data_IF_430457677772
#
_entry.id   IF_430457677772
#
_cell.length_a   1.000
_cell.length_b   1.000
_cell.length_c   1.000
_cell.angle_alpha   90.00
_cell.angle_beta   90.00
_cell.angle_gamma   90.00
#
_symmetry.space_group_name_H-M   'P 1'
#
loop_
_entity.id
_entity.type
_entity.pdbx_description
1 polymer ?
#
# COMPACT_ATOMS: atom_id res chain seq x y z
N UNK A 1 -47.98 -12.73 46.70
CA UNK A 1 -46.67 -12.09 46.53
C UNK A 1 -46.08 -13.08 45.90
N UNK A 2 -45.40 -12.14 45.14
CA UNK A 2 -43.33 -12.39 43.91
C UNK A 2 -44.05 -13.20 42.95
N UNK A 3 -43.78 -13.45 41.63
CA UNK A 3 -42.62 -12.04 41.25
C UNK A 3 -43.38 -11.80 39.64
N UNK A 4 -43.59 -10.44 39.60
CA UNK A 4 -43.44 -10.00 38.52
C UNK A 4 -41.88 -9.29 38.21
N UNK A 5 -41.72 -10.23 36.99
CA UNK A 5 -40.32 -9.54 35.78
C UNK A 5 -40.40 -10.55 35.15
N UNK A 6 -41.04 -10.18 33.77
CA UNK A 6 -40.84 -11.07 32.81
C UNK A 6 -41.09 -9.52 31.63
N UNK A 7 -40.80 -8.55 31.36
CA UNK A 7 -40.54 -7.87 30.19
C UNK A 7 -39.93 -6.74 30.40
N UNK A 8 -38.57 -6.61 30.39
CA UNK A 8 -37.83 -5.63 29.60
C UNK A 8 -35.92 -6.08 29.46
N UNK A 9 -35.90 -6.92 28.79
CA UNK A 9 -34.35 -7.70 28.28
C UNK A 9 -34.77 -7.97 26.77
N UNK A 10 -35.11 -7.65 25.99
CA UNK A 10 -35.12 -7.74 24.77
C UNK A 10 -35.28 -6.56 23.95
N UNK A 11 -35.11 -5.44 24.26
CA UNK A 11 -35.01 -4.26 23.55
C UNK A 11 -33.67 -3.04 23.99
N UNK A 12 -32.76 -4.21 24.66
CA UNK A 12 -31.24 -3.35 24.85
C UNK A 12 -30.32 -4.11 23.95
N UNK A 13 -30.48 -4.80 23.24
CA UNK A 13 -29.22 -5.72 22.55
C UNK A 13 -29.71 -5.28 21.19
N UNK A 14 -30.97 -4.68 20.72
CA UNK A 14 -30.89 -4.05 19.65
C UNK A 14 -30.09 -1.95 19.02
N UNK A 15 -30.95 -2.21 20.26
CA UNK A 15 -29.91 -0.31 20.21
C UNK A 15 -28.44 -0.27 20.59
N UNK A 16 -27.87 -1.27 21.66
CA UNK A 16 -26.52 -1.12 21.16
C UNK A 16 -25.81 -1.79 20.57
N UNK A 17 -26.12 -2.83 19.19
CA UNK A 17 -25.67 -3.29 17.85
C UNK A 17 -25.58 -1.97 17.09
N UNK A 18 -26.76 -1.63 16.93
CA UNK A 18 -27.36 -0.34 15.79
C UNK A 18 -26.01 0.59 16.51
N UNK A 19 -25.81 1.57 17.73
CA UNK A 19 -24.68 2.29 18.16
C UNK A 19 -23.69 1.79 17.72
N UNK A 20 -22.95 0.30 18.26
CA UNK A 20 -22.09 -0.08 17.87
C UNK A 20 -21.48 0.07 16.13
N UNK A 21 -22.45 -0.62 15.59
CA UNK A 21 -22.47 -0.34 13.88
C UNK A 21 -22.53 1.29 13.18
N UNK A 22 -23.56 2.35 14.08
CA UNK A 22 -23.74 3.86 13.54
C UNK A 22 -22.13 4.55 14.10
N UNK A 23 -20.94 3.80 15.25
CA UNK A 23 -19.94 4.30 15.58
C UNK A 23 -18.55 3.38 14.64
N UNK A 24 -19.02 2.44 14.09
CA UNK A 24 -18.10 1.52 13.12
C UNK A 24 -18.03 2.85 11.76
N UNK A 25 -19.24 2.75 11.29
CA UNK A 25 -19.88 3.46 10.59
C UNK A 25 -19.53 5.41 10.58
N UNK A 26 -19.47 5.86 11.42
CA UNK A 26 -19.01 6.99 11.66
C UNK A 26 -17.39 7.37 12.03
N UNK A 27 -17.42 6.10 12.24
CA UNK A 27 -15.23 6.24 12.08
C UNK A 27 -15.04 6.05 10.92
N UNK A 28 -15.59 4.95 9.61
CA UNK A 28 -15.20 4.65 7.88
C UNK A 28 -15.54 5.69 7.51
N UNK A 29 -16.16 7.14 8.15
CA UNK A 29 -16.38 8.20 7.72
C UNK A 29 -15.55 9.11 7.61
N UNK A 30 -14.74 10.10 8.27
CA UNK A 30 -13.03 10.06 8.37
C UNK A 30 -11.87 9.58 8.65
N UNK A 31 -12.23 8.68 7.56
CA UNK A 31 -10.19 8.55 7.09
C UNK A 31 -10.03 9.37 6.06
N UNK A 32 -10.54 10.25 6.05
CA UNK A 32 -9.39 10.98 4.84
C UNK A 32 -8.44 11.99 5.20
N UNK A 33 -7.18 12.54 4.82
CA UNK A 33 -5.95 12.50 5.55
C UNK A 33 -5.81 13.63 4.01
N UNK A 34 -5.27 15.01 4.42
CA UNK A 34 -4.92 16.34 3.70
C UNK A 34 -3.63 16.17 4.06
N UNK A 35 -2.59 16.33 2.90
CA UNK A 35 -1.53 16.70 3.07
C UNK A 35 -1.16 17.85 2.40
N UNK A 36 -0.42 18.98 3.01
CA UNK A 36 0.21 19.92 2.58
C UNK A 36 0.65 19.66 1.15
N UNK A 37 -0.28 20.72 0.17
CA UNK A 37 0.00 20.60 -1.22
C UNK A 37 1.37 21.34 -1.72
N UNK A 38 2.61 21.09 -2.37
CA UNK A 38 3.75 21.22 -2.61
C UNK A 38 4.27 20.86 -4.32
N UNK A 39 4.93 21.16 -4.92
CA UNK A 39 5.72 20.73 -5.66
C UNK A 39 6.74 19.56 -5.53
N UNK A 40 6.37 18.78 -4.67
CA UNK A 40 7.16 17.61 -4.12
C UNK A 40 6.75 16.67 -4.40
N UNK A 41 7.81 15.19 -5.20
CA UNK A 41 7.12 13.99 -5.78
C UNK A 41 6.42 13.74 -4.52
N UNK A 42 5.71 12.59 -4.49
CA UNK A 42 5.15 11.73 -3.75
C UNK A 42 6.10 10.12 -3.98
N UNK A 43 6.55 9.45 -2.85
CA UNK A 43 7.72 8.30 -3.10
C UNK A 43 6.65 7.00 -2.19
N UNK A 44 7.14 6.06 -3.45
CA UNK A 44 6.41 4.98 -3.51
C UNK A 44 7.17 3.64 -3.10
N UNK A 45 7.65 2.95 -2.28
CA UNK A 45 8.28 1.39 -2.54
C UNK A 45 7.43 0.66 -1.28
N UNK A 46 7.58 -1.29 -1.63
CA UNK A 46 7.16 -2.31 -1.13
C UNK A 46 8.43 -2.58 -0.46
N UNK A 47 7.78 -4.09 0.45
CA UNK A 47 8.68 -4.83 1.11
C UNK A 47 9.59 -4.23 1.14
N UNK A 48 10.10 -3.71 2.65
CA UNK A 48 11.04 -2.97 2.98
C UNK A 48 11.25 -4.34 4.42
N UNK A 49 10.78 -5.24 4.45
CA UNK A 49 11.07 -6.42 5.48
C UNK A 49 12.62 -6.69 5.21
N UNK A 50 12.96 -6.96 6.68
CA UNK A 50 14.58 -7.35 6.75
C UNK A 50 14.61 -9.43 6.13
N UNK A 51 15.70 -9.64 5.94
CA UNK A 51 15.04 -11.70 5.25
C UNK A 51 15.13 -11.95 6.31
N UNK A 52 14.42 -13.21 6.84
CA UNK A 52 14.27 -13.89 8.47
C UNK A 52 15.17 -14.53 8.25
N UNK A 53 15.63 -15.09 9.41
CA UNK A 53 16.57 -15.99 10.21
C UNK A 53 16.20 -17.51 8.93
N UNK A 54 14.38 -17.30 9.29
CA UNK A 54 14.23 -18.68 8.48
C UNK A 54 14.08 -18.86 6.99
N UNK A 55 14.71 -18.27 6.47
CA UNK A 55 15.30 -18.11 4.90
C UNK A 55 16.25 -17.46 4.74
N UNK A 56 16.97 -18.19 6.20
CA UNK A 56 19.19 -17.75 5.44
C UNK A 56 19.00 -18.01 4.12
N UNK A 57 19.02 -18.87 3.45
CA UNK A 57 19.00 -19.06 1.44
C UNK A 57 18.80 -18.03 1.02
N UNK A 58 17.89 -17.10 1.17
CA UNK A 58 17.69 -15.90 0.28
C UNK A 58 18.71 -14.67 0.79
N UNK A 59 19.14 -13.90 -0.34
CA UNK A 59 19.91 -12.80 0.07
C UNK A 59 19.44 -11.52 1.12
N UNK A 60 20.46 -11.16 2.19
CA UNK A 60 20.07 -10.50 3.12
C UNK A 60 20.18 -8.97 2.03
N UNK A 61 19.45 -7.66 2.40
CA UNK A 61 19.44 -6.40 1.46
C UNK A 61 19.92 -5.75 2.60
N UNK A 62 20.16 -5.70 4.29
CA UNK A 62 19.72 -4.53 5.31
C UNK A 62 20.63 -3.27 4.84
N UNK A 63 21.81 -3.65 4.54
CA UNK A 63 22.43 -2.27 3.45
C UNK A 63 21.67 -1.63 2.08
N UNK A 64 21.27 -2.46 1.89
CA UNK A 64 20.54 -2.10 0.26
C UNK A 64 19.50 -0.85 1.17
N UNK A 65 18.46 -1.44 1.91
CA UNK A 65 17.03 -0.82 2.46
C UNK A 65 17.83 0.30 3.09
N UNK A 66 18.81 0.38 3.88
CA UNK A 66 19.10 1.57 4.93
C UNK A 66 19.60 2.88 3.23
N UNK A 67 20.36 2.37 2.18
CA UNK A 67 20.41 3.41 1.35
C UNK A 67 19.08 3.60 0.26
N UNK A 68 18.10 2.68 0.30
CA UNK A 68 16.98 2.79 -0.02
C UNK A 68 16.15 4.67 1.05
N UNK A 69 16.35 4.08 2.27
CA UNK A 69 15.40 5.22 2.61
C UNK A 69 16.31 6.48 2.88
N UNK A 70 17.60 6.61 3.10
CA UNK A 70 18.69 7.78 3.20
C UNK A 70 18.07 8.17 1.42
N UNK A 71 18.53 7.59 0.48
CA UNK A 71 18.03 8.07 -0.71
C UNK A 71 16.69 8.91 -0.91
N UNK A 72 16.02 8.17 -0.15
CA UNK A 72 14.23 8.86 -0.29
C UNK A 72 13.79 9.85 0.60
N UNK A 73 15.08 10.00 1.62
CA UNK A 73 15.25 11.38 2.75
C UNK A 73 15.96 12.36 1.99
N UNK A 74 17.25 12.07 1.32
CA UNK A 74 17.64 13.05 0.58
C UNK A 74 16.91 13.24 -0.85
N UNK A 75 15.86 13.01 -1.78
CA UNK A 75 14.98 13.81 -2.19
C UNK A 75 13.94 14.45 -1.84
N UNK A 76 13.48 14.52 -0.13
CA UNK A 76 12.77 15.18 0.34
C UNK A 76 10.99 15.36 -0.35
N UNK A 77 10.39 13.96 -0.48
CA UNK A 77 9.24 13.58 -0.66
C UNK A 77 8.11 14.73 -0.31
N UNK A 78 6.88 15.10 -0.39
CA UNK A 78 5.80 15.28 0.00
C UNK A 78 5.14 14.47 1.31
N UNK A 79 5.38 13.35 0.84
CA UNK A 79 5.62 11.95 1.72
C UNK A 79 6.08 11.11 1.28
N UNK A 80 6.20 9.84 1.90
CA UNK A 80 6.33 8.33 1.21
C UNK A 80 5.56 7.78 2.03
N UNK A 81 4.87 6.75 1.02
CA UNK A 81 4.01 5.65 0.67
C UNK A 81 4.89 4.53 0.94
N UNK A 82 4.77 3.53 1.93
CA UNK A 82 5.00 1.98 1.64
C UNK A 82 3.77 1.38 1.59
N UNK A 83 4.19 0.48 0.40
CA UNK A 83 3.39 -0.58 0.37
C UNK A 83 2.70 -1.73 0.74
N UNK A 84 3.62 -1.56 1.98
CA UNK A 84 2.93 -3.09 3.31
C UNK A 84 4.15 -3.64 2.92
N UNK A 85 4.59 -4.54 4.37
CA UNK A 85 5.58 -5.47 4.31
C UNK A 85 6.47 -4.83 5.02
N UNK A 86 6.11 -3.64 6.11
CA UNK A 86 7.06 -2.63 6.52
C UNK A 86 8.75 -3.74 7.31
N UNK A 87 8.06 -4.90 7.96
CA UNK A 87 8.67 -5.99 8.92
C UNK A 87 8.69 -7.06 8.07
N UNK A 88 9.38 -8.42 8.77
CA UNK A 88 8.75 -9.87 8.42
C UNK A 88 8.39 -10.36 9.45
N UNK A 89 8.19 -9.74 10.58
CA UNK A 89 7.09 -10.68 11.37
C UNK A 89 6.69 -9.16 12.14
N UNK A 90 5.04 -8.94 11.78
CA UNK A 90 4.51 -7.59 12.56
C UNK A 90 4.61 -7.50 14.03
N UNK A 91 4.72 -8.90 14.81
CA UNK A 91 4.03 -8.86 15.78
C UNK A 91 5.33 -8.72 16.46
N UNK A 92 6.61 -8.84 16.36
CA UNK A 92 7.50 -8.51 16.82
C UNK A 92 8.55 -7.26 16.89
N UNK A 93 8.49 -6.97 18.18
CA UNK A 93 9.01 -5.71 18.79
C UNK A 93 10.44 -5.51 18.18
N UNK A 94 11.29 -6.25 18.18
CA UNK A 94 12.49 -5.94 17.65
C UNK A 94 12.76 -5.77 16.21
N UNK A 95 11.64 -6.25 15.57
CA UNK A 95 12.35 -6.15 13.60
C UNK A 95 11.48 -4.45 14.06
N UNK A 96 10.27 -3.91 14.51
CA UNK A 96 9.74 -2.96 14.61
C UNK A 96 11.06 -1.81 15.15
N UNK A 97 11.80 -2.05 16.28
CA UNK A 97 12.66 -1.11 16.85
C UNK A 97 14.01 -1.26 15.58
N UNK A 98 14.31 -2.39 15.11
CA UNK A 98 15.31 -2.10 13.81
C UNK A 98 14.65 -1.03 12.12
N UNK A 99 13.03 -1.49 12.06
CA UNK A 99 12.80 -0.84 11.30
C UNK A 99 13.10 0.80 11.31
N UNK A 100 12.75 1.59 12.65
CA UNK A 100 12.50 2.66 13.19
C UNK A 100 13.86 3.33 13.01
N UNK A 101 15.13 2.05 13.34
CA UNK A 101 16.47 3.10 12.91
C UNK A 101 16.73 3.17 11.59
N UNK A 102 16.05 2.22 10.89
CA UNK A 102 16.26 2.25 9.29
C UNK A 102 15.59 3.56 8.50
N UNK A 103 14.13 3.88 8.94
CA UNK A 103 13.75 4.88 8.56
C UNK A 103 13.92 5.77 9.17
N UNK A 104 14.73 6.29 9.97
CA UNK A 104 14.78 7.67 10.68
C UNK A 104 15.81 8.45 10.24
N UNK A 105 16.19 8.43 9.01
CA UNK A 105 16.42 9.83 7.84
C UNK A 105 15.40 10.37 7.20
N UNK A 106 14.03 9.42 7.07
CA UNK A 106 13.11 10.00 6.29
C UNK A 106 12.42 10.72 7.63
N UNK A 107 12.29 10.39 9.20
CA UNK A 107 11.65 10.78 10.17
C UNK A 107 12.23 12.19 10.63
N UNK A 108 13.95 11.90 10.40
CA UNK A 108 14.68 13.20 10.87
C UNK A 108 14.38 14.68 10.05
N UNK A 109 13.78 14.31 8.71
CA UNK A 109 13.53 15.34 7.72
C UNK A 109 12.08 15.72 8.00
N UNK A 110 11.43 14.89 9.01
CA UNK A 110 9.72 15.52 9.22
C UNK A 110 8.62 14.89 7.80
N UNK A 111 9.60 14.16 7.20
CA UNK A 111 8.83 13.76 5.93
C UNK A 111 7.53 12.74 6.42
N UNK A 112 5.82 12.93 5.72
CA UNK A 112 5.07 12.00 6.42
C UNK A 112 5.24 10.91 5.61
N UNK A 113 4.86 10.07 6.80
CA UNK A 113 5.02 8.23 6.07
C UNK A 113 3.65 7.87 6.49
N UNK A 114 3.36 7.23 5.24
CA UNK A 114 2.00 6.23 5.12
C UNK A 114 2.14 5.46 4.41
N UNK A 115 1.27 4.13 4.65
CA UNK A 115 1.08 2.72 4.66
C UNK A 115 -0.13 2.02 4.43
N UNK A 116 -0.12 1.30 3.47
CA UNK A 116 -0.76 0.34 3.68
C UNK A 116 -0.50 -1.17 4.35
N UNK A 117 -1.44 -2.08 4.85
CA UNK A 117 -0.91 -3.43 5.50
C UNK A 117 -0.84 -4.43 4.27
N UNK A 118 0.61 -4.93 4.59
CA UNK A 118 0.62 -5.99 3.74
C UNK A 118 0.22 -7.57 4.54
N UNK A 119 0.65 -8.37 3.98
CA UNK A 119 0.66 -9.65 4.79
C UNK A 119 1.59 -10.19 6.05
N UNK A 120 2.65 -9.35 6.09
CA UNK A 120 3.32 -9.23 6.84
C UNK A 120 3.17 -8.59 8.69
N UNK A 121 2.35 -7.41 8.34
CA UNK A 121 1.79 -6.77 9.36
C UNK A 121 0.21 -7.97 10.05
N UNK A 122 0.24 -8.69 9.58
CA UNK A 122 -0.11 -9.67 10.30
C UNK A 122 0.22 -10.94 10.44
N UNK A 123 1.26 -11.31 10.12
CA UNK A 123 2.54 -12.38 10.63
C UNK A 123 2.50 -12.22 11.84
N UNK A 124 3.00 -13.82 12.79
CA UNK A 124 3.18 -13.63 14.31
C UNK A 124 1.40 -13.61 14.95
N UNK A 125 1.56 -13.07 15.72
CA UNK A 125 0.07 -12.81 16.59
C UNK A 125 -0.53 -11.67 16.26
N UNK A 126 -1.80 -11.82 15.51
CA UNK A 126 -2.23 -10.95 14.51
C UNK A 126 -2.70 -9.65 15.26
N UNK A 127 -3.41 -9.86 16.72
CA UNK A 127 -3.77 -8.62 17.77
C UNK A 127 -2.28 -7.48 17.96
N UNK A 128 -1.36 -8.46 18.30
CA UNK A 128 -0.02 -8.01 18.39
C UNK A 128 0.83 -6.71 16.90
N UNK A 129 0.71 -7.90 15.89
CA UNK A 129 1.30 -7.49 14.57
C UNK A 129 0.21 -5.90 14.32
N UNK A 130 -1.20 -6.10 14.67
CA UNK A 130 -1.79 -4.61 14.41
C UNK A 130 -1.66 -3.58 15.08
N UNK A 131 -1.40 -4.06 16.38
CA UNK A 131 -1.39 -2.72 17.80
C UNK A 131 0.08 -2.53 17.21
N UNK A 132 1.28 -2.99 17.17
CA UNK A 132 2.52 -2.50 17.25
C UNK A 132 2.34 -1.84 15.26
N UNK A 133 1.71 -2.43 14.43
CA UNK A 133 1.64 -1.49 13.49
C UNK A 133 0.72 0.31 13.38
N UNK A 134 -0.09 -0.48 13.93
CA UNK A 134 -1.06 1.43 14.20
C UNK A 134 -0.08 2.30 15.66
N UNK A 135 0.58 1.63 16.18
CA UNK A 135 1.41 2.25 17.32
C UNK A 135 2.81 2.94 16.67
N UNK A 136 3.12 2.62 14.86
CA UNK A 136 4.10 3.34 14.24
C UNK A 136 3.21 4.66 13.56
N UNK A 137 2.00 3.93 12.47
CA UNK A 137 1.46 4.52 12.08
C UNK A 137 0.06 5.21 12.26
N UNK A 138 0.64 6.44 13.59
CA UNK A 138 -0.66 6.95 14.56
C UNK A 138 -1.55 7.90 13.93
N UNK A 139 -1.61 8.61 12.93
CA UNK A 139 -1.63 9.47 11.64
C UNK A 139 -3.30 9.07 11.23
N UNK A 140 -3.07 7.63 10.69
CA UNK A 140 -3.87 7.19 10.06
C UNK A 140 -5.14 6.82 11.44
N UNK A 141 -5.37 6.77 12.59
CA UNK A 141 -6.56 6.25 13.28
C UNK A 141 -6.73 5.36 13.62
N UNK A 142 -5.79 4.11 13.61
CA UNK A 142 -6.31 2.82 13.50
C UNK A 142 -7.29 2.42 11.81
N UNK A 143 -7.48 3.33 10.54
CA UNK A 143 -8.17 2.93 9.98
C UNK A 143 -7.13 1.94 9.01
N UNK A 144 -7.74 0.31 8.42
CA UNK A 144 -7.21 -0.66 8.15
C UNK A 144 -7.16 -0.10 6.38
N UNK A 145 -8.01 0.93 5.82
CA UNK A 145 -8.36 1.51 4.44
C UNK A 145 -8.56 2.90 5.20
N UNK A 146 -8.04 3.77 4.14
CA UNK A 146 -8.03 5.33 3.97
C UNK A 146 -8.19 6.53 2.82
N UNK A 147 -8.35 7.24 2.70
CA UNK A 147 -7.59 8.37 1.94
C UNK A 147 -6.63 9.47 1.99
N UNK A 148 -5.80 9.58 1.27
CA UNK A 148 -4.77 11.35 1.40
C UNK A 148 -5.09 11.79 0.08
N UNK A 149 -5.29 13.30 0.08
CA UNK A 149 -4.96 14.38 -1.02
C UNK A 149 -3.91 14.88 -1.05
N UNK A 150 -3.16 15.35 -2.00
CA UNK A 150 -2.09 15.93 -2.35
C UNK A 150 -1.92 16.85 -3.42
N UNK A 151 -2.20 18.34 -3.76
CA UNK A 151 -2.70 18.92 -3.90
C UNK A 151 -4.14 18.25 -5.10
N UNK A 152 -3.66 18.34 -6.63
CA UNK A 152 -4.70 17.99 -7.23
C UNK A 152 -5.32 16.22 -6.99
N UNK A 153 -4.49 15.30 -6.80
CA UNK A 153 -4.49 14.02 -6.35
C UNK A 153 -5.04 13.57 -5.10
N UNK A 154 -5.58 12.12 -5.58
CA UNK A 154 -6.25 11.41 -4.45
C UNK A 154 -5.43 9.72 -4.34
N UNK A 155 -5.26 9.59 -3.17
CA UNK A 155 -5.08 8.15 -2.67
C UNK A 155 -5.77 7.99 -2.43
N UNK A 156 -6.43 5.99 -2.79
CA UNK A 156 -7.23 5.26 -2.00
C UNK A 156 -6.41 4.27 -1.35
N UNK A 157 -5.87 4.48 -0.10
CA UNK A 157 -4.73 3.11 0.79
C UNK A 157 -6.13 1.87 0.94
N UNK A 158 -5.94 0.75 0.21
CA UNK A 158 -6.70 -0.19 0.82
C UNK A 158 -6.11 -1.39 1.50
N UNK A 159 -6.78 -2.06 2.69
CA UNK A 159 -7.04 -3.28 3.01
C UNK A 159 -6.84 -4.72 1.52
N UNK A 160 -5.59 -5.01 1.55
CA UNK A 160 -5.82 -6.58 0.36
C UNK A 160 -5.67 -7.68 0.97
N UNK A 161 -5.51 -7.72 2.19
CA UNK A 161 -5.50 -9.01 3.19
C UNK A 161 -6.93 -9.45 3.62
N UNK A 162 -7.47 -10.21 2.33
CA UNK A 162 -8.82 -10.69 2.69
C UNK A 162 -8.90 -12.11 3.16
N UNK A 163 -8.35 -12.84 3.38
CA UNK A 163 -8.09 -13.78 4.27
C UNK A 163 -8.21 -13.79 5.63
N UNK A 164 -7.49 -12.05 5.99
CA UNK A 164 -7.98 -11.91 7.42
C UNK A 164 -8.51 -11.12 7.47
N UNK A 165 -9.58 -10.54 7.00
CA UNK A 165 -11.31 -9.95 7.02
C UNK A 165 -12.04 -10.80 6.98
N UNK A 166 -13.03 -10.25 7.80
CA UNK A 166 -14.37 -10.80 8.08
C UNK A 166 -14.92 -10.40 6.50
N UNK A 167 -16.22 -11.04 6.61
CA UNK A 167 -17.18 -10.68 4.70
C UNK A 167 -17.55 -9.15 5.36
N UNK A 168 -18.27 -9.43 6.21
CA UNK A 168 -18.40 -7.67 7.32
C UNK A 168 -17.45 -6.67 6.52
N UNK A 169 -16.73 -6.79 7.13
CA UNK A 169 -15.25 -5.67 6.73
C UNK A 169 -14.88 -5.19 5.65
N UNK A 170 -15.18 -6.72 4.29
CA UNK A 170 -14.89 -6.79 3.15
C UNK A 170 -15.71 -5.79 2.17
N UNK A 171 -16.89 -6.25 2.86
CA UNK A 171 -18.53 -5.11 2.22
C UNK A 171 -18.01 -3.66 2.49
N UNK A 172 -17.84 -3.66 4.28
CA UNK A 172 -17.72 -1.91 4.57
C UNK A 172 -17.05 -1.22 3.63
N UNK A 173 -15.40 -2.13 3.12
CA UNK A 173 -14.16 -1.19 2.63
C UNK A 173 -14.78 -1.32 1.39
N UNK A 174 -15.13 -2.31 0.71
CA UNK A 174 -15.99 -2.29 -1.08
C UNK A 174 -16.68 -1.01 -1.05
N UNK A 175 -17.93 -1.11 0.17
CA UNK A 175 -19.10 0.22 0.07
C UNK A 175 -17.77 1.37 -0.11
N UNK A 176 -17.00 1.67 0.89
CA UNK A 176 -16.61 2.41 1.56
C UNK A 176 -15.58 3.59 0.21
N UNK A 177 -14.62 2.13 -0.51
CA UNK A 177 -14.28 2.36 -2.03
C UNK A 177 -14.91 3.64 -2.95
N UNK A 178 -16.17 2.61 -3.31
CA UNK A 178 -16.89 3.35 -4.28
C UNK A 178 -17.34 4.16 -4.03
N UNK A 179 -17.94 4.29 -2.57
CA UNK A 179 -18.51 5.94 -2.26
C UNK A 179 -17.53 7.57 -1.76
N UNK A 180 -16.01 6.97 -2.30
CA UNK A 180 -14.98 8.12 -1.99
C UNK A 180 -14.68 7.98 -3.47
N UNK A 181 -14.56 6.61 -4.22
CA UNK A 181 -14.26 7.06 -5.61
C UNK A 181 -15.25 7.86 -6.86
N UNK A 182 -16.86 8.21 -6.34
CA UNK A 182 -17.55 8.93 -6.80
C UNK A 182 -17.56 10.09 -5.98
N UNK A 183 -17.29 10.28 -4.79
CA UNK A 183 -17.34 11.67 -4.14
C UNK A 183 -15.79 12.80 -4.87
N UNK A 184 -14.35 11.44 -5.06
CA UNK A 184 -13.26 12.49 -5.75
C UNK A 184 -13.88 12.48 -7.13
N UNK A 185 -14.42 11.45 -8.23
CA UNK A 185 -15.22 11.82 -9.61
C UNK A 185 -16.29 13.14 -9.48
N UNK A 186 -16.83 13.55 -8.71
CA UNK A 186 -17.70 14.43 -8.45
C UNK A 186 -16.69 16.06 -8.32
N UNK A 187 -15.81 15.94 -7.01
CA UNK A 187 -15.06 16.89 -6.96
C UNK A 187 -13.89 17.71 -7.88
N UNK A 188 -14.35 18.25 -8.43
CA UNK A 188 -13.49 19.08 -9.73
C UNK A 188 -12.36 19.47 -9.13
N UNK A 189 -11.72 19.49 -7.85
CA UNK A 189 -10.55 19.71 -7.76
C UNK A 189 -9.16 18.81 -7.87
N UNK A 190 -10.31 17.52 -7.69
CA UNK A 190 -9.29 16.28 -7.59
C UNK A 190 -9.25 15.85 -9.36
N UNK A 191 -8.31 15.96 -9.87
CA UNK A 191 -7.84 15.46 -11.23
C UNK A 191 -7.22 14.34 -11.56
N UNK A 192 -7.11 13.54 -10.86
CA UNK A 192 -6.20 11.92 -10.54
C UNK A 192 -6.34 11.27 -9.19
N UNK A 193 -6.55 10.57 -9.67
CA UNK A 193 -6.70 8.91 -8.48
C UNK A 193 -5.53 7.94 -8.66
N UNK A 194 -5.08 7.31 -7.35
CA UNK A 194 -3.99 6.42 -7.45
C UNK A 194 -4.76 5.40 -6.60
N UNK A 195 -5.04 3.83 -7.20
CA UNK A 195 -5.39 2.82 -5.61
C UNK A 195 -4.31 2.32 -5.27
N UNK A 196 -4.07 1.87 -4.33
CA UNK A 196 -3.12 1.11 -3.68
C UNK A 196 -2.95 0.20 -2.71
N UNK A 197 -3.17 -0.76 -2.83
CA UNK A 197 -2.81 -2.34 -2.17
C UNK A 197 -1.27 -2.88 -1.87
N UNK A 198 -1.31 -3.44 -1.14
CA UNK A 198 -0.15 -4.24 -0.90
C UNK A 198 -0.28 -5.12 -1.92
N UNK A 199 -1.49 -6.50 -2.01
CA UNK A 199 -1.23 -7.54 -2.87
C UNK A 199 -1.82 -7.13 -4.36
N UNK A 200 -1.05 -7.63 -5.62
CA UNK A 200 -0.94 -6.92 -6.88
C UNK A 200 -2.27 -8.08 -7.52
N UNK A 201 -3.39 -7.26 -8.13
CA UNK A 201 -3.88 -7.51 -9.06
C UNK A 201 -3.41 -8.55 -10.27
N UNK A 202 -2.79 -8.32 -10.89
CA UNK A 202 -1.44 -8.97 -11.64
C UNK A 202 0.25 -9.13 -11.08
N UNK A 203 0.90 -10.12 -11.32
CA UNK A 203 2.11 -9.89 -11.26
C UNK A 203 2.50 -11.76 -12.48
N UNK A 204 3.75 -11.35 -12.95
CA UNK A 204 4.06 -12.73 -13.38
C UNK A 204 5.46 -12.97 -12.88
N UNK A 205 5.48 -12.75 -11.61
CA UNK A 205 6.36 -13.45 -10.12
C UNK A 205 6.00 -15.31 -10.19
N UNK A 206 7.05 -15.51 -9.95
CA UNK A 206 7.33 -17.32 -9.72
C UNK A 206 7.25 -17.89 -8.08
N UNK A 207 6.98 -16.77 -7.38
CA UNK A 207 7.27 -16.64 -5.82
C UNK A 207 5.43 -16.63 -5.48
N UNK A 208 4.63 -15.76 -5.87
CA UNK A 208 3.42 -15.11 -5.40
C UNK A 208 2.79 -15.25 -6.58
N UNK A 209 1.35 -15.59 -6.13
CA UNK A 209 0.19 -15.24 -7.52
C UNK A 209 -0.31 -14.03 -7.37
N UNK A 210 -1.14 -13.99 -8.50
CA UNK A 210 -2.15 -12.82 -8.96
C UNK A 210 -2.94 -12.68 -7.73
N UNK A 211 -3.71 -11.34 -6.96
CA UNK A 211 -4.79 -11.74 -6.19
C UNK A 211 -6.26 -11.48 -7.01
N UNK A 212 -6.65 -12.83 -6.89
CA UNK A 212 -8.13 -12.50 -7.44
C UNK A 212 -9.30 -11.83 -6.55
N UNK A 213 -8.96 -11.58 -5.37
CA UNK A 213 -9.70 -11.10 -4.64
C UNK A 213 -9.70 -9.39 -5.16
N UNK A 214 -8.43 -8.88 -4.64
CA UNK A 214 -8.46 -7.64 -5.95
C UNK A 214 -8.85 -7.12 -6.89
N UNK A 215 -8.80 -8.45 -7.44
CA UNK A 215 -9.50 -7.93 -9.24
C UNK A 215 -10.60 -7.94 -9.17
N UNK A 216 -11.74 -8.94 -8.20
CA UNK A 216 -12.94 -8.75 -8.19
C UNK A 216 -13.33 -7.91 -7.23
N UNK A 217 -13.09 -7.33 -6.69
CA UNK A 217 -13.37 -6.13 -5.36
C UNK A 217 -13.06 -4.88 -5.72
N UNK A 218 -12.23 -4.42 -6.53
CA UNK A 218 -11.48 -3.26 -6.64
C UNK A 218 -11.97 -2.89 -8.36
N UNK A 219 -11.17 -3.57 -9.27
CA UNK A 219 -11.16 -3.69 -10.60
C UNK A 219 -11.75 -2.91 -11.27
N UNK A 220 -13.60 -3.29 -11.27
CA UNK A 220 -14.54 -2.46 -11.92
C UNK A 220 -14.98 -1.09 -11.41
N UNK A 221 -14.45 -0.79 -9.92
CA UNK A 221 -14.60 0.77 -9.67
C UNK A 221 -13.64 1.46 -10.28
N UNK A 222 -12.29 0.77 -10.42
CA UNK A 222 -10.92 1.49 -10.78
C UNK A 222 -11.50 1.46 -12.08
N UNK A 223 -11.78 0.41 -13.01
CA UNK A 223 -12.18 1.24 -14.44
C UNK A 223 -12.98 2.26 -15.08
N UNK A 224 -14.50 2.15 -14.50
CA UNK A 224 -14.90 2.92 -14.49
C UNK A 224 -15.27 4.43 -13.92
N UNK A 225 -13.95 4.43 -12.95
CA UNK A 225 -13.87 6.37 -13.02
C UNK A 225 -13.23 6.81 -14.05
N UNK A 226 -13.37 7.98 -14.62
CA UNK A 226 -12.18 8.45 -15.47
C UNK A 226 -11.00 8.89 -14.79
N UNK A 227 -10.71 9.50 -13.37
CA UNK A 227 -9.95 9.93 -12.48
C UNK A 227 -8.87 8.77 -12.36
N UNK A 228 -9.61 7.59 -12.35
CA UNK A 228 -8.23 6.57 -12.12
C UNK A 228 -7.18 6.55 -12.58
N UNK A 229 -5.61 6.41 -12.72
CA UNK A 229 -4.54 6.31 -13.70
C UNK A 229 -3.71 5.36 -13.03
N UNK A 230 -3.43 4.98 -12.36
CA UNK A 230 -2.56 4.12 -11.81
C UNK A 230 -2.97 3.22 -10.72
N UNK A 231 -2.41 1.95 -10.28
CA UNK A 231 -2.85 0.92 -9.25
C UNK A 231 -1.43 0.27 -8.74
N UNK A 232 -1.37 0.90 -7.34
CA UNK A 232 0.18 0.50 -7.38
C UNK A 232 0.22 -0.70 -6.19
N UNK A 233 1.09 -1.50 -5.84
CA UNK A 233 1.19 -3.26 -5.17
C UNK A 233 2.71 -3.15 -4.88
N UNK A 234 2.91 -3.61 -3.42
CA UNK A 234 4.22 -4.79 -3.60
C UNK A 234 4.11 -5.78 -4.01
N UNK A 235 4.65 -6.63 -2.50
CA UNK A 235 4.39 -8.34 -2.22
C UNK A 235 5.01 -9.31 -3.36
N UNK A 236 4.68 -8.87 -4.40
CA UNK A 236 6.08 -9.28 -5.79
C UNK A 236 7.05 -8.36 -5.35
N UNK A 237 8.18 -9.14 -4.59
CA UNK A 237 9.43 -8.45 -4.33
C UNK A 237 10.39 -8.02 -5.75
N UNK A 238 9.83 -7.60 -6.98
CA UNK A 238 10.12 -7.47 -7.87
C UNK A 238 9.80 -6.06 -8.25
N UNK A 239 10.01 -4.90 -9.74
CA UNK A 239 9.14 -4.28 -10.19
C UNK A 239 8.49 -5.37 -11.75
N UNK A 240 6.90 -4.30 -11.82
CA UNK A 240 6.49 -4.92 -12.90
C UNK A 240 5.12 -3.61 -13.81
N UNK A 241 4.76 -3.53 -14.68
CA UNK A 241 4.16 -2.88 -15.51
C UNK A 241 3.05 -3.29 -16.22
N UNK A 242 2.06 -3.48 -15.95
CA UNK A 242 0.91 -3.87 -16.72
C UNK A 242 -0.07 -2.54 -17.35
N UNK A 243 -0.30 -3.04 -18.59
CA UNK A 243 -1.60 -1.80 -18.72
C UNK A 243 -3.24 -2.62 -19.13
N UNK A 244 -3.75 -2.53 -18.69
CA UNK A 244 -5.12 -2.75 -19.19
C UNK A 244 -6.13 -1.86 -18.78
N UNK A 245 -7.54 -2.11 -20.17
CA UNK A 245 -8.33 -1.13 -20.37
C UNK A 245 -7.57 0.50 -20.16
N UNK A 246 -6.40 0.40 -20.80
CA UNK A 246 -5.66 2.22 -20.77
C UNK A 246 -5.32 2.53 -19.45
N UNK A 247 -5.23 1.77 -18.46
CA UNK A 247 -5.03 2.15 -17.12
C UNK A 247 -3.45 1.30 -16.63
N UNK A 248 -2.63 1.99 -15.80
CA UNK A 248 -1.65 1.56 -15.42
C UNK A 248 -1.47 0.58 -13.91
N UNK A 249 -1.04 -0.55 -14.10
CA UNK A 249 -0.78 -1.56 -12.77
C UNK A 249 0.57 -1.46 -12.78
N UNK A 250 1.01 -1.18 -11.14
CA UNK A 250 2.27 -0.96 -10.82
C UNK A 250 2.53 -2.19 -9.71
N UNK A 251 3.61 -3.29 -10.10
CA UNK A 251 4.00 -3.71 -9.23
C UNK A 251 5.75 -3.03 -8.64
N UNK A 252 5.61 -2.71 -7.65
CA UNK A 252 7.47 -2.35 -7.01
C UNK A 252 7.35 -2.65 -5.34
N UNK A 253 7.91 -3.79 -5.68
CA UNK A 253 8.47 -4.68 -4.55
C UNK A 253 9.83 -4.59 -4.08
N UNK A 254 10.58 -3.51 -4.83
CA UNK A 254 12.16 -3.35 -4.83
C UNK A 254 12.26 -2.88 -3.85
N UNK A 255 11.82 -2.38 -2.27
CA UNK A 255 11.98 -1.70 -1.09
C UNK A 255 13.05 -1.69 -0.66
N UNK A 256 13.53 -3.32 -0.95
CA UNK A 256 14.79 -4.06 -0.16
C UNK A 256 14.56 -5.48 1.03
N UNK A 257 13.26 -6.08 0.77
CA UNK A 257 13.53 -7.12 0.96
C UNK A 257 13.80 -7.89 0.25
N UNK A 258 14.15 -9.42 0.24
CA UNK A 258 14.56 -10.50 -0.52
C UNK A 258 13.92 -10.49 -1.46
N UNK A 259 14.46 -10.52 -2.93
CA UNK A 259 14.02 -10.66 -4.28
C UNK A 259 13.12 -11.90 -4.86
N UNK A 260 12.13 -11.76 -5.64
CA UNK A 260 11.74 -12.60 -6.58
C UNK A 260 11.97 -12.71 -7.95
N UNK A 261 11.95 -14.15 -8.87
CA UNK A 261 12.04 -13.77 -10.21
C UNK A 261 11.09 -13.80 -10.51
N UNK A 262 10.50 -12.92 -11.46
CA UNK A 262 9.31 -12.88 -12.60
C UNK A 262 9.59 -14.04 -13.87
N UNK A 263 8.82 -14.16 -14.39
CA UNK A 263 8.56 -14.81 -15.40
C UNK A 263 8.58 -13.57 -16.89
N UNK A 264 10.06 -13.69 -17.51
CA UNK A 264 9.96 -12.80 -18.87
C UNK A 264 10.13 -13.06 -19.83
N UNK A 265 9.57 -14.27 -20.12
CA UNK A 265 9.72 -14.97 -21.69
C UNK A 265 8.54 -14.88 -22.14
N UNK A 266 7.62 -13.25 -23.16
CA UNK A 266 6.93 -13.50 -23.72
C UNK A 266 5.91 -14.27 -24.28
N UNK A 267 6.50 -15.72 -24.26
CA UNK A 267 5.12 -16.69 -24.80
C UNK A 267 4.51 -17.58 -23.41
N UNK A 268 5.72 -17.46 -22.16
CA UNK A 268 5.22 -17.52 -20.67
C UNK A 268 4.50 -17.02 -19.92
N UNK A 269 4.88 -15.82 -20.68
CA UNK A 269 4.18 -14.70 -19.20
C UNK A 269 2.99 -14.95 -19.00
N UNK A 270 1.88 -14.18 -18.13
CA UNK A 270 1.12 -14.84 -17.75
C UNK A 270 -0.18 -13.52 -18.57
N UNK A 271 0.63 -12.59 -17.64
CA UNK A 271 0.48 -10.74 -18.44
C UNK A 271 1.09 -10.39 -19.04
N UNK A 272 1.10 -9.17 -20.14
CA UNK A 272 2.14 -8.82 -21.05
C UNK A 272 2.96 -7.59 -19.90
N UNK A 273 3.82 -8.22 -19.61
CA UNK A 273 5.30 -6.85 -18.76
C UNK A 273 5.35 -5.71 -19.59
N UNK A 274 4.92 -4.51 -19.63
CA UNK A 274 5.80 -3.14 -20.63
C UNK A 274 7.13 -2.91 -20.19
N UNK A 275 7.47 -3.42 -18.72
CA UNK A 275 8.88 -3.21 -18.19
C UNK A 275 10.06 -4.42 -18.79
N UNK A 276 10.60 -3.86 -19.91
CA UNK A 276 11.71 -4.82 -20.32
C UNK A 276 13.08 -4.77 -19.90
N UNK A 277 13.35 -6.20 -18.91
CA UNK A 277 14.12 -5.89 -17.41
C UNK A 277 14.57 -7.80 -17.36
N UNK A 278 15.57 -7.88 -16.55
CA UNK A 278 15.97 -9.12 -16.46
C UNK A 278 14.94 -10.17 -15.10
N UNK A 279 14.87 -11.75 -14.96
CA UNK A 279 14.40 -12.40 -14.16
C UNK A 279 14.13 -11.74 -12.79
N UNK A 280 15.27 -11.25 -12.28
CA UNK A 280 15.24 -10.34 -11.18
C UNK A 280 15.41 -8.84 -11.09
N UNK A 281 14.90 -8.34 -10.55
CA UNK A 281 14.86 -6.64 -10.73
C UNK A 281 15.74 -6.01 -10.21
N UNK A 282 15.76 -4.85 -10.17
CA UNK A 282 16.37 -3.96 -9.61
C UNK A 282 15.78 -3.61 -7.90
N UNK A 283 16.42 -3.23 -7.11
CA UNK A 283 16.37 -2.18 -6.17
C UNK A 283 16.14 -0.98 -6.44
N UNK A 284 14.34 -0.44 -6.18
CA UNK A 284 13.85 0.79 -6.78
C UNK A 284 13.13 1.00 -5.18
N UNK A 285 12.57 2.08 -5.98
CA UNK A 285 11.67 3.04 -5.41
C UNK A 285 10.59 3.82 -6.45
N UNK A 286 9.80 3.83 -6.12
CA UNK A 286 8.96 4.57 -7.99
C UNK A 286 8.49 6.58 -6.93
N UNK A 287 8.83 7.24 -7.98
CA UNK A 287 8.47 8.58 -7.61
C UNK A 287 7.02 9.25 -8.81
N UNK A 288 5.89 9.52 -7.85
CA UNK A 288 4.96 10.52 -9.00
C UNK A 288 5.72 12.10 -8.82
N UNK A 289 5.80 12.32 -10.10
CA UNK A 289 6.65 13.98 -10.23
C UNK A 289 5.86 14.40 -10.86
N UNK A 290 5.64 16.02 -10.86
CA UNK A 290 5.08 17.28 -11.47
C UNK A 290 3.39 17.10 -11.12
N UNK A 291 2.60 16.45 -10.14
CA UNK A 291 1.43 15.99 -9.82
C UNK A 291 0.32 17.10 -10.28
N UNK A 292 1.13 17.98 -10.45
CA UNK A 292 -0.22 19.42 -10.77
C UNK A 292 -0.25 19.72 -12.21
N UNK A 293 0.78 19.52 -12.99
CA UNK A 293 0.80 19.49 -14.37
C UNK A 293 0.88 18.28 -15.53
N UNK A 294 2.15 18.24 -15.92
CA UNK A 294 2.21 16.97 -16.85
C UNK A 294 2.62 16.08 -15.56
N UNK A 295 2.19 15.08 -14.46
CA UNK A 295 2.44 14.21 -14.52
C UNK A 295 2.80 12.72 -14.53
N UNK A 296 3.90 12.38 -13.93
CA UNK A 296 4.82 11.05 -14.60
C UNK A 296 5.40 10.09 -13.44
N UNK A 297 5.13 8.76 -13.48
CA UNK A 297 5.65 8.25 -12.94
C UNK A 297 7.47 7.70 -13.38
N UNK A 298 8.17 8.14 -12.26
CA UNK A 298 9.56 7.87 -12.51
C UNK A 298 10.14 6.29 -11.82
N UNK A 299 10.73 5.37 -12.02
CA UNK A 299 11.16 4.35 -11.31
C UNK A 299 12.47 4.70 -11.42
N UNK A 300 13.36 5.25 -10.13
CA UNK A 300 14.74 5.37 -9.29
C UNK A 300 14.93 3.97 -9.12
N UNK A 301 16.39 3.07 -9.77
CA UNK A 301 16.71 2.04 -9.64
C UNK A 301 18.42 2.40 -8.83
N UNK A 302 18.77 1.26 -8.15
CA UNK A 302 19.66 1.42 -7.75
C UNK A 302 21.01 0.33 -8.37
N UNK A 303 22.33 0.91 -9.04
CA UNK A 303 23.10 0.15 -10.05
C UNK A 303 23.76 -0.30 -8.79
N UNK A 304 23.71 -1.42 -8.21
CA UNK A 304 24.90 -2.52 -7.58
C UNK A 304 25.64 -2.33 -7.86
N UNK A 305 26.34 -2.42 -8.92
CA UNK A 305 27.76 -2.37 -9.79
C UNK A 305 28.46 -1.04 -8.99
N UNK A 306 28.15 0.12 -9.26
CA UNK A 306 28.42 1.39 -9.07
C UNK A 306 27.99 2.35 -7.51
N UNK A 307 27.13 1.61 -7.28
CA UNK A 307 26.24 2.43 -5.63
C UNK A 307 25.61 3.86 -5.99
N UNK A 308 25.25 3.98 -7.60
CA UNK A 308 24.60 4.85 -7.76
C UNK A 308 23.18 4.78 -8.00
N UNK A 309 22.41 5.74 -8.30
CA UNK A 309 20.52 5.88 -8.62
C UNK A 309 20.22 6.28 -9.65
N UNK A 310 20.12 5.55 -10.90
CA UNK A 310 19.41 5.83 -11.92
C UNK A 310 17.64 5.91 -12.16
N UNK A 311 17.50 7.15 -13.23
CA UNK A 311 16.50 7.05 -13.69
C UNK A 311 16.32 5.34 -14.42
N UNK A 312 15.16 4.52 -14.30
CA UNK A 312 14.99 3.74 -14.35
C UNK A 312 14.09 2.69 -15.43
N UNK A 313 13.07 3.80 -15.29
CA UNK A 313 11.57 3.87 -16.42
C UNK A 313 10.90 4.96 -16.19
N UNK A 314 9.86 5.46 -17.09
CA UNK A 314 9.03 6.60 -16.84
C UNK A 314 7.85 6.02 -17.60
N UNK A 315 7.01 6.91 -17.02
CA UNK A 315 5.55 6.20 -17.58
C UNK A 315 4.67 7.84 -16.84
N UNK A 316 3.68 8.17 -18.42
CA UNK A 316 3.24 9.69 -18.26
C UNK A 316 1.81 9.41 -18.19
N UNK A 317 1.07 10.21 -17.62
CA UNK A 317 0.09 10.34 -16.64
C UNK A 317 -0.83 10.38 -17.48
#
# INVERSE_FOLDING_TARGET
MKYLILVLLLLLNGCVKENCENEKIKSSLNSHFQIFSGNRPIILAGDTQTTSDWEFWRENNDGIRKKIFAQIAEQNPGCFILLGDAVFDGSSKSEWDFFDEDILPIRKKGIPVYSVLGNHEYFGDNKTALNNYFSEYREIKKSKYYSLTYGKNAFLMLNSNFDEMSKSDISMQNRWFKETLEKFNLDETIKSVFVITHHPPFTNSKAVSENKDVQKYFLDSYFSSPKTKMFFSGHCHSFEHFIKAGKHFIVSGGGGGPRQEVETDPEKMKFKDEFKGTKIRPFHYCRLVNLDKDAYLEMDLLDEKSGEWKAGYKIML
#
